data_IF_703866871524
#
_entry.id   IF_703866871524
#
_cell.length_a   1.000
_cell.length_b   1.000
_cell.length_c   1.000
_cell.angle_alpha   90.00
_cell.angle_beta   90.00
_cell.angle_gamma   90.00
#
_symmetry.space_group_name_H-M   'P 1'
#
loop_
_entity.id
_entity.type
_entity.pdbx_description
1 polymer ?
#
# COMPACT_ATOMS: atom_id res chain seq x y z
N UNK A 1 -14.38 57.35 9.53
CA UNK A 1 -14.64 56.27 9.85
C UNK A 1 -13.44 54.99 9.56
N UNK A 2 -13.20 54.18 10.87
CA UNK A 2 -12.06 53.90 11.11
C UNK A 2 -11.79 52.44 10.41
N UNK A 3 -10.25 52.53 9.74
CA UNK A 3 -9.66 51.33 8.85
C UNK A 3 -9.18 50.12 10.11
N UNK A 4 -9.80 49.29 10.09
CA UNK A 4 -9.59 47.73 10.84
C UNK A 4 -9.00 47.64 10.42
N UNK A 5 -7.46 47.01 11.52
CA UNK A 5 -6.17 46.85 10.96
C UNK A 5 -6.21 45.48 10.67
N UNK A 6 -4.64 45.12 9.99
CA UNK A 6 -4.71 43.59 10.11
C UNK A 6 -4.79 42.98 10.47
N UNK A 7 -4.24 43.45 12.39
CA UNK A 7 -4.18 42.33 13.37
C UNK A 7 -5.75 42.56 13.53
N UNK A 8 -6.80 43.48 13.53
CA UNK A 8 -8.05 43.33 14.14
C UNK A 8 -8.71 42.13 13.28
N UNK A 9 -8.25 42.25 12.04
CA UNK A 9 -8.78 40.91 11.20
C UNK A 9 -8.71 39.52 11.72
N UNK A 10 -7.30 39.41 11.85
CA UNK A 10 -6.58 38.24 12.80
C UNK A 10 -7.20 37.68 14.04
N UNK A 11 -7.36 38.88 14.49
CA UNK A 11 -8.38 38.74 16.32
C UNK A 11 -9.57 38.40 15.92
N UNK A 12 -9.86 38.67 15.20
CA UNK A 12 -11.78 38.39 14.41
C UNK A 12 -11.48 36.96 14.24
N UNK A 13 -10.77 36.48 13.23
CA UNK A 13 -10.86 35.24 12.41
C UNK A 13 -10.32 34.64 13.57
N UNK A 14 -9.33 34.68 14.34
CA UNK A 14 -9.20 33.52 15.75
C UNK A 14 -10.14 33.30 16.57
N UNK A 15 -11.09 34.51 16.61
CA UNK A 15 -12.02 34.42 17.79
C UNK A 15 -13.31 33.76 16.92
N UNK A 16 -13.33 33.90 15.83
CA UNK A 16 -14.70 32.83 15.01
C UNK A 16 -14.29 31.69 14.77
N UNK A 17 -13.02 31.19 15.15
CA UNK A 17 -12.56 29.58 14.86
C UNK A 17 -12.54 28.98 16.06
N UNK A 18 -12.12 29.97 17.39
CA UNK A 18 -12.33 29.28 18.71
C UNK A 18 -13.80 29.31 19.37
N UNK A 19 -14.45 30.11 18.98
CA UNK A 19 -16.13 29.83 19.00
C UNK A 19 -16.82 28.86 17.86
N UNK A 20 -16.51 28.50 16.98
CA UNK A 20 -16.76 27.43 16.21
C UNK A 20 -16.54 25.93 16.68
N UNK A 21 -14.82 26.09 16.79
CA UNK A 21 -14.46 24.43 17.81
C UNK A 21 -15.23 24.53 18.91
N UNK A 22 -15.49 25.42 19.73
CA UNK A 22 -16.54 25.65 21.12
C UNK A 22 -17.71 24.75 20.78
N UNK A 23 -18.26 25.16 20.14
CA UNK A 23 -19.44 25.45 19.48
C UNK A 23 -19.90 23.70 18.70
N UNK A 24 -18.96 23.24 18.20
CA UNK A 24 -18.29 22.09 17.66
C UNK A 24 -18.74 20.66 18.91
N UNK A 25 -17.71 21.16 19.88
CA UNK A 25 -17.81 20.08 20.94
C UNK A 25 -19.03 20.24 21.64
N UNK A 26 -19.79 21.33 22.21
CA UNK A 26 -20.90 21.51 22.27
C UNK A 26 -22.30 20.74 21.84
N UNK A 27 -22.25 20.88 20.19
CA UNK A 27 -23.28 20.03 19.82
C UNK A 27 -22.28 18.20 19.55
N UNK A 28 -21.39 18.17 19.73
CA UNK A 28 -20.45 16.64 19.93
C UNK A 28 -21.09 15.97 21.04
N UNK A 29 -21.27 16.74 22.32
CA UNK A 29 -21.73 16.13 23.37
C UNK A 29 -23.07 15.78 23.73
N UNK A 30 -23.32 16.67 22.92
CA UNK A 30 -25.17 16.58 22.86
C UNK A 30 -26.01 15.59 22.11
N UNK A 31 -25.27 15.34 21.11
CA UNK A 31 -25.36 13.82 19.69
C UNK A 31 -25.13 12.75 20.65
N UNK A 32 -24.24 12.75 21.41
CA UNK A 32 -23.93 11.29 22.91
C UNK A 32 -24.62 11.34 24.09
N UNK A 33 -25.44 12.03 23.99
CA UNK A 33 -26.05 12.28 25.70
C UNK A 33 -27.47 12.09 24.83
N UNK A 34 -28.15 11.66 23.88
CA UNK A 34 -29.47 11.41 23.14
C UNK A 34 -29.66 10.55 22.55
N UNK A 35 -29.19 9.26 22.78
CA UNK A 35 -30.22 7.98 22.27
C UNK A 35 -30.05 7.00 23.29
N UNK A 36 -31.10 6.52 23.96
CA UNK A 36 -31.40 5.44 24.70
C UNK A 36 -32.73 4.72 24.65
N UNK A 37 -32.93 3.69 23.65
CA UNK A 37 -34.14 2.95 23.96
C UNK A 37 -33.95 2.27 22.22
N UNK A 38 -34.35 1.11 22.17
CA UNK A 38 -34.35 -0.30 23.16
C UNK A 38 -35.13 -0.96 21.97
N UNK A 39 -34.60 -2.74 22.26
CA UNK A 39 -35.30 -3.45 21.23
C UNK A 39 -35.20 -3.52 19.65
N UNK A 40 -33.71 -4.60 19.89
CA UNK A 40 -33.70 -6.14 18.87
C UNK A 40 -32.77 -6.59 19.42
N UNK A 41 -32.85 -7.48 20.50
CA UNK A 41 -32.11 -8.76 21.06
C UNK A 41 -32.81 -9.53 20.43
N UNK A 42 -32.61 -10.19 18.83
CA UNK A 42 -32.86 -11.78 18.57
C UNK A 42 -32.94 -11.42 16.97
N UNK A 43 -31.99 -12.02 16.17
CA UNK A 43 -31.52 -12.97 15.51
C UNK A 43 -30.16 -13.06 14.55
N UNK A 44 -29.29 -13.25 15.11
CA UNK A 44 -27.74 -13.20 14.26
C UNK A 44 -26.98 -14.70 14.67
N UNK A 45 -27.49 -15.02 15.76
CA UNK A 45 -26.76 -16.12 16.17
C UNK A 45 -26.84 -17.75 14.98
N UNK A 46 -27.29 -17.77 13.71
CA UNK A 46 -27.48 -18.68 12.72
C UNK A 46 -26.90 -18.23 11.32
N UNK A 47 -25.99 -18.96 10.72
CA UNK A 47 -25.16 -18.93 10.10
C UNK A 47 -23.79 -18.61 9.92
N UNK A 48 -22.88 -19.33 10.36
CA UNK A 48 -21.44 -19.40 10.04
C UNK A 48 -20.64 -20.66 10.65
N UNK A 49 -21.44 -21.48 10.52
CA UNK A 49 -20.97 -23.03 9.84
C UNK A 49 -19.96 -22.93 8.84
N UNK A 50 -18.39 -22.62 8.79
CA UNK A 50 -17.56 -22.17 7.91
C UNK A 50 -17.34 -23.90 7.19
N UNK A 51 -17.95 -23.83 5.86
CA UNK A 51 -17.67 -25.53 5.44
C UNK A 51 -16.43 -25.30 4.73
N UNK A 52 -16.03 -25.96 5.33
CA UNK A 52 -14.36 -26.33 5.74
C UNK A 52 -13.68 -26.38 4.12
N UNK A 53 -14.66 -26.89 3.06
CA UNK A 53 -14.74 -27.53 2.11
C UNK A 53 -14.66 -26.26 0.54
N UNK A 54 -14.82 -25.12 1.37
CA UNK A 54 -14.90 -23.94 0.03
C UNK A 54 -13.83 -24.01 -0.45
N UNK A 55 -13.45 -24.34 -1.49
CA UNK A 55 -12.34 -24.01 -2.67
C UNK A 55 -11.89 -22.74 -2.97
N UNK A 56 -10.86 -22.14 -2.51
CA UNK A 56 -10.35 -20.47 -2.65
C UNK A 56 -10.61 -20.45 -4.04
N UNK A 57 -11.50 -19.38 -4.52
CA UNK A 57 -12.05 -19.00 -5.76
C UNK A 57 -10.66 -17.74 -6.25
N UNK A 58 -10.59 -17.14 -5.18
CA UNK A 58 -9.41 -15.84 -5.69
C UNK A 58 -8.98 -15.36 -4.38
N UNK A 59 -7.96 -14.39 -4.83
CA UNK A 59 -6.96 -13.96 -3.47
C UNK A 59 -6.67 -12.04 -3.77
N UNK A 60 -7.94 -11.68 -2.70
CA UNK A 60 -6.65 -10.35 -2.15
C UNK A 60 -5.66 -9.92 -2.16
N UNK A 61 -5.00 -9.18 -2.92
CA UNK A 61 -3.45 -8.72 -2.20
C UNK A 61 -3.80 -6.92 -2.22
N UNK A 62 -3.04 -7.16 -0.57
CA UNK A 62 -3.54 -5.05 -0.51
C UNK A 62 -2.14 -4.43 -0.44
N UNK A 63 -2.22 -2.98 -1.34
CA UNK A 63 -0.82 -2.39 -1.07
C UNK A 63 -1.14 -1.33 -0.25
N UNK A 64 -0.14 -1.18 0.76
CA UNK A 64 0.07 0.04 1.39
C UNK A 64 1.48 0.29 1.45
N UNK A 65 1.27 2.13 1.34
CA UNK A 65 3.35 2.47 1.11
C UNK A 65 3.25 3.53 2.77
N UNK A 66 2.65 4.74 3.06
CA UNK A 66 3.16 4.58 4.52
C UNK A 66 2.31 5.14 5.44
N UNK A 67 2.34 4.37 6.84
CA UNK A 67 1.36 4.56 7.91
C UNK A 67 1.94 5.85 8.89
N UNK A 68 0.72 6.61 8.68
CA UNK A 68 1.25 8.41 9.44
C UNK A 68 0.68 7.73 11.14
N UNK A 69 1.07 8.57 11.96
CA UNK A 69 0.70 8.46 13.14
C UNK A 69 -0.37 9.40 13.71
N UNK A 70 -0.86 9.41 14.85
CA UNK A 70 -1.90 10.15 15.08
C UNK A 70 -1.97 11.50 15.49
N UNK A 71 -0.66 12.25 15.54
CA UNK A 71 -0.26 14.11 15.60
C UNK A 71 0.06 14.46 14.57
N UNK A 72 -0.51 14.65 13.43
CA UNK A 72 0.08 15.86 12.75
C UNK A 72 -1.00 16.73 12.99
N UNK A 73 -1.08 17.98 13.67
CA UNK A 73 -2.20 19.20 14.13
C UNK A 73 -2.34 19.78 12.39
N UNK A 74 -1.64 19.50 11.85
CA UNK A 74 -1.78 20.32 10.46
C UNK A 74 -2.13 19.53 9.87
N UNK A 75 -2.51 18.36 9.82
CA UNK A 75 -3.05 17.40 8.97
C UNK A 75 -4.30 17.39 9.50
N UNK A 76 -5.05 16.99 10.83
CA UNK A 76 -5.84 17.23 11.30
C UNK A 76 -6.77 18.51 10.84
N UNK A 77 -6.12 19.67 10.94
CA UNK A 77 -6.72 20.31 10.10
C UNK A 77 -7.10 21.06 8.57
N UNK A 78 -5.83 20.11 7.96
CA UNK A 78 -6.28 19.65 6.39
C UNK A 78 -7.23 18.54 6.38
N UNK A 79 -7.27 17.49 6.64
CA UNK A 79 -8.86 16.56 6.49
C UNK A 79 -9.91 17.30 6.84
N UNK A 80 -10.19 17.75 8.24
CA UNK A 80 -11.25 18.80 8.26
C UNK A 80 -11.88 19.76 7.45
N UNK A 81 -10.62 20.54 6.85
CA UNK A 81 -10.95 21.13 5.74
C UNK A 81 -11.07 21.23 4.36
N UNK A 82 -10.62 19.50 4.01
CA UNK A 82 -11.10 19.00 2.85
C UNK A 82 -12.44 18.31 2.97
N UNK A 83 -13.07 17.57 4.31
CA UNK A 83 -13.86 17.08 4.30
C UNK A 83 -14.69 17.63 4.64
N UNK A 84 -14.91 18.81 5.56
CA UNK A 84 -16.04 20.22 6.00
C UNK A 84 -15.95 20.99 4.83
N UNK A 85 -14.59 21.89 4.47
CA UNK A 85 -15.01 23.37 3.73
C UNK A 85 -14.67 22.83 2.13
N UNK A 86 -14.36 21.38 1.82
CA UNK A 86 -13.90 21.46 -0.16
C UNK A 86 -13.06 22.01 0.07
N UNK A 87 -11.81 22.24 0.92
CA UNK A 87 -10.48 22.83 0.34
C UNK A 87 -9.60 21.78 -0.80
N UNK A 88 -8.70 22.26 -1.24
CA UNK A 88 -7.83 21.29 -2.57
C UNK A 88 -6.83 21.60 -1.51
N UNK A 89 -6.47 20.39 -0.83
CA UNK A 89 -5.29 20.93 -0.20
C UNK A 89 -4.35 19.27 0.24
N UNK A 90 -4.76 18.13 -0.52
CA UNK A 90 -3.73 16.55 -0.42
C UNK A 90 -3.13 16.91 -1.27
N UNK A 91 -1.72 17.09 -0.81
CA UNK A 91 -0.60 16.77 -1.78
C UNK A 91 -0.91 15.35 -1.88
N UNK A 92 0.13 14.97 -3.49
CA UNK A 92 0.01 13.70 -3.68
C UNK A 92 0.51 12.33 -2.62
N UNK A 93 1.60 12.88 -2.38
CA UNK A 93 2.26 11.76 -1.05
C UNK A 93 0.93 11.68 -0.07
N UNK A 94 -0.06 11.91 0.17
CA UNK A 94 -0.95 11.94 1.77
C UNK A 94 -1.96 10.99 1.18
N UNK A 95 -2.38 10.66 -0.17
CA UNK A 95 -3.24 9.75 -0.47
C UNK A 95 -2.78 8.46 -0.69
N UNK A 96 -1.23 8.57 -0.70
CA UNK A 96 -1.22 7.17 -0.32
C UNK A 96 -0.42 6.63 1.18
N UNK A 97 -1.44 7.33 1.75
CA UNK A 97 -1.30 6.88 3.61
C UNK A 97 -2.12 6.21 4.18
N UNK A 98 -2.18 5.74 5.13
CA UNK A 98 -2.86 5.37 6.26
C UNK A 98 -2.89 5.45 7.94
N UNK A 99 -3.35 5.98 8.23
CA UNK A 99 -3.16 6.38 9.66
C UNK A 99 -3.09 4.76 10.53
N UNK A 100 -2.12 5.26 11.79
CA UNK A 100 -1.82 3.81 12.07
C UNK A 100 -3.23 3.52 12.82
N UNK A 101 -3.67 4.23 13.54
CA UNK A 101 -5.43 3.98 13.95
C UNK A 101 -5.97 2.71 12.93
N UNK A 102 -6.09 3.35 11.76
CA UNK A 102 -6.80 2.82 10.00
C UNK A 102 -6.47 1.33 9.98
N UNK A 103 -4.97 1.20 9.64
CA UNK A 103 -4.16 0.32 9.34
C UNK A 103 -4.63 -0.64 10.66
N UNK A 104 -4.29 -0.67 12.15
CA UNK A 104 -4.64 -1.12 13.47
C UNK A 104 -6.27 -1.85 13.10
N UNK A 105 -6.84 -1.33 12.86
CA UNK A 105 -8.84 -1.69 13.13
C UNK A 105 -8.85 -2.69 11.41
N UNK A 106 -8.04 -2.44 10.41
CA UNK A 106 -8.59 -3.12 9.38
C UNK A 106 -7.50 -4.27 9.69
N UNK A 107 -5.83 -4.23 10.54
CA UNK A 107 -5.40 -5.77 10.87
C UNK A 107 -6.42 -6.56 11.95
N UNK A 108 -7.28 -6.33 12.96
CA UNK A 108 -8.23 -6.64 13.57
C UNK A 108 -9.10 -7.13 13.00
N UNK A 109 -9.66 -6.21 12.33
CA UNK A 109 -10.95 -7.39 11.14
C UNK A 109 -10.44 -8.61 10.57
N UNK A 110 -9.48 -8.30 9.82
CA UNK A 110 -8.83 -9.82 9.14
C UNK A 110 -8.80 -10.86 9.86
N UNK A 111 -8.01 -10.94 11.33
CA UNK A 111 -8.15 -11.63 12.52
C UNK A 111 -9.29 -12.41 13.03
N UNK A 112 -9.79 -11.16 13.00
CA UNK A 112 -11.82 -11.43 14.00
C UNK A 112 -12.03 -12.61 13.11
N UNK A 113 -11.83 -11.75 12.00
CA UNK A 113 -13.00 -12.57 10.58
C UNK A 113 -11.92 -13.57 10.26
N UNK A 114 -11.12 -14.37 10.80
CA UNK A 114 -10.74 -15.73 10.32
C UNK A 114 -10.01 -15.59 8.74
N UNK A 115 -9.37 -14.94 8.35
CA UNK A 115 -8.43 -14.51 7.29
C UNK A 115 -7.47 -14.48 7.45
N UNK A 116 -6.94 -15.85 6.77
CA UNK A 116 -5.38 -15.90 6.88
C UNK A 116 -4.22 -15.37 5.63
N UNK A 117 -3.37 -14.60 6.46
CA UNK A 117 -2.27 -14.30 5.79
C UNK A 117 -1.49 -14.53 5.16
N UNK A 118 -1.50 -15.05 3.88
CA UNK A 118 -0.28 -15.61 2.38
C UNK A 118 0.75 -14.71 2.21
N UNK A 119 1.89 -15.59 1.88
CA UNK A 119 2.97 -15.10 1.28
C UNK A 119 2.33 -15.10 -0.23
N UNK A 120 3.74 -13.97 -0.98
CA UNK A 120 3.89 -14.42 -2.34
C UNK A 120 4.03 -15.55 -3.14
N UNK A 121 5.05 -16.56 -2.47
CA UNK A 121 4.96 -17.67 -2.80
C UNK A 121 4.26 -18.77 -2.63
N UNK A 122 3.36 -19.00 -0.99
CA UNK A 122 2.29 -19.41 -0.92
C UNK A 122 1.32 -19.34 -2.54
N UNK A 123 0.83 -17.43 -2.35
CA UNK A 123 -0.10 -17.36 -3.47
C UNK A 123 0.50 -17.84 -5.20
N UNK A 124 1.44 -17.74 -5.19
CA UNK A 124 2.47 -18.21 -6.73
C UNK A 124 1.97 -20.12 -6.37
N UNK A 125 2.41 -20.51 -6.19
CA UNK A 125 2.03 -21.90 -5.75
C UNK A 125 0.71 -22.72 -5.64
N UNK A 126 -0.41 -21.86 -5.13
CA UNK A 126 -1.39 -21.85 -5.83
C UNK A 126 -2.01 -21.36 -6.44
N UNK A 127 -2.07 -20.45 -7.04
CA UNK A 127 -2.21 -20.07 -8.81
C UNK A 127 -1.40 -21.03 -10.14
N UNK A 128 -0.47 -21.65 -9.71
CA UNK A 128 -0.03 -22.63 -10.51
C UNK A 128 -0.76 -24.56 -10.00
N UNK A 129 -1.74 -24.36 -9.19
CA UNK A 129 -1.76 -25.69 -8.71
C UNK A 129 -0.98 -26.59 -8.02
N UNK A 130 0.07 -26.19 -6.86
CA UNK A 130 1.47 -26.68 -6.52
C UNK A 130 0.67 -27.16 -5.04
N UNK A 131 0.13 -25.84 -4.57
CA UNK A 131 -0.46 -25.80 -3.22
C UNK A 131 -1.76 -25.65 -2.68
N UNK A 132 -3.12 -26.10 -2.00
CA UNK A 132 -3.91 -25.26 -1.53
C UNK A 132 -3.85 -24.56 -0.33
N UNK A 133 -4.63 -23.60 -0.16
CA UNK A 133 -4.56 -22.15 0.58
C UNK A 133 -5.55 -22.51 1.52
N UNK A 134 -5.21 -22.13 3.02
CA UNK A 134 -6.02 -21.50 3.85
C UNK A 134 -7.16 -21.32 3.72
N UNK A 135 -8.49 -20.86 4.31
CA UNK A 135 -9.81 -20.07 3.85
C UNK A 135 -9.72 -18.91 4.32
N UNK A 136 -10.19 -18.08 3.39
CA UNK A 136 -10.08 -16.75 3.39
C UNK A 136 -8.50 -15.74 3.28
N UNK A 137 -7.84 -16.35 2.49
CA UNK A 137 -6.44 -15.96 2.24
C UNK A 137 -6.24 -14.54 1.89
N UNK A 138 -5.52 -14.20 2.24
CA UNK A 138 -4.96 -12.54 1.66
C UNK A 138 -3.55 -12.35 1.55
N UNK A 139 -3.29 -11.56 1.11
CA UNK A 139 -2.00 -11.12 0.79
C UNK A 139 -2.20 -9.40 1.29
N UNK A 140 -0.82 -9.33 2.23
CA UNK A 140 -0.08 -7.81 2.51
C UNK A 140 0.91 -7.53 1.53
N UNK A 141 1.19 -6.25 1.28
CA UNK A 141 1.91 -6.13 0.71
C UNK A 141 2.40 -4.42 1.88
N UNK A 142 3.56 -4.30 1.65
CA UNK A 142 4.15 -2.46 1.37
C UNK A 142 5.08 -1.99 0.71
N UNK A 143 5.00 -1.13 0.06
CA UNK A 143 5.88 -0.22 -0.93
C UNK A 143 6.62 0.75 -0.30
N UNK A 144 7.93 0.94 -0.91
CA UNK A 144 9.16 1.78 -0.78
C UNK A 144 9.71 1.95 0.61
N UNK A 145 9.10 0.89 2.11
CA UNK A 145 9.82 0.24 2.63
C UNK A 145 10.13 1.69 3.92
N UNK A 146 9.40 2.45 3.82
CA UNK A 146 9.10 4.15 5.09
C UNK A 146 9.77 3.29 6.37
N UNK A 147 10.30 3.99 6.77
CA UNK A 147 10.34 3.35 8.67
C UNK A 147 9.18 3.72 9.44
N UNK A 148 7.51 3.87 8.88
CA UNK A 148 6.54 3.97 9.66
C UNK A 148 6.16 2.23 9.01
N UNK A 149 6.40 1.48 8.06
CA UNK A 149 6.04 0.25 8.20
C UNK A 149 6.84 -0.57 9.88
N UNK A 150 7.80 -0.14 9.96
CA UNK A 150 8.63 -0.52 11.04
C UNK A 150 8.00 -0.47 12.15
N UNK A 151 7.73 1.80 12.46
CA UNK A 151 7.28 2.07 13.83
C UNK A 151 5.77 1.37 14.21
N UNK A 152 4.77 1.14 13.12
CA UNK A 152 3.63 1.07 12.69
C UNK A 152 2.81 -0.38 13.16
N UNK A 153 3.57 -0.37 11.25
CA UNK A 153 3.14 -2.13 10.93
C UNK A 153 3.65 -3.04 11.20
N UNK A 154 4.71 -2.98 11.77
CA UNK A 154 5.36 -4.54 12.30
C UNK A 154 4.64 -5.01 13.62
N UNK A 155 4.91 -3.92 14.62
CA UNK A 155 4.37 -4.43 16.05
C UNK A 155 2.55 -4.98 15.86
N UNK A 156 2.06 -4.63 14.84
CA UNK A 156 0.54 -4.91 15.04
C UNK A 156 0.51 -6.37 14.15
N UNK A 157 1.20 -6.41 12.99
CA UNK A 157 1.24 -7.64 12.06
C UNK A 157 1.64 -9.30 13.33
N UNK A 158 2.90 -8.72 14.08
CA UNK A 158 3.98 -9.59 14.62
C UNK A 158 2.72 -9.74 15.82
N UNK A 159 1.98 -8.77 16.88
CA UNK A 159 1.26 -9.34 17.72
C UNK A 159 -0.42 -9.92 17.07
N UNK A 160 -0.07 -9.80 15.62
CA UNK A 160 -1.51 -10.40 15.58
C UNK A 160 -1.16 -11.95 14.52
N UNK A 161 -0.13 -12.07 14.61
CA UNK A 161 0.52 -13.61 13.76
C UNK A 161 0.41 -13.38 12.64
N UNK A 162 0.24 -12.18 11.85
CA UNK A 162 -0.08 -11.89 10.49
C UNK A 162 1.37 -11.94 9.96
N UNK A 163 1.60 -12.26 8.75
CA UNK A 163 2.24 -11.87 7.81
C UNK A 163 2.34 -10.77 6.42
N UNK A 164 3.72 -10.35 6.19
CA UNK A 164 3.34 -9.47 4.87
C UNK A 164 4.59 -9.37 4.12
N UNK A 165 4.44 -8.58 3.11
CA UNK A 165 5.82 -8.46 2.31
C UNK A 165 5.90 -6.87 2.39
N UNK A 166 7.48 -6.74 2.18
CA UNK A 166 7.92 -5.21 1.99
C UNK A 166 8.48 -5.20 0.43
N UNK A 167 7.99 -3.99 -0.06
CA UNK A 167 9.28 -4.00 -1.40
C UNK A 167 10.39 -3.03 -0.88
N UNK A 168 11.22 -2.78 -1.26
CA UNK A 168 12.40 -1.97 -1.39
C UNK A 168 13.27 -1.53 -2.47
N UNK A 169 13.05 -0.29 -1.96
CA UNK A 169 14.06 0.72 -3.23
C UNK A 169 15.37 0.58 -2.54
N UNK A 170 16.33 -0.25 -2.90
CA UNK A 170 17.60 -0.62 -2.30
C UNK A 170 18.73 0.56 -2.49
N UNK A 171 18.82 1.38 -3.56
CA UNK A 171 19.10 2.55 -3.53
C UNK A 171 19.50 3.29 -2.55
N UNK A 172 18.20 3.18 -1.78
CA UNK A 172 17.86 4.16 -0.54
C UNK A 172 17.73 4.04 0.79
N UNK A 173 18.59 2.80 0.85
CA UNK A 173 18.26 1.50 2.24
C UNK A 173 19.16 3.07 3.20
N UNK A 174 18.58 3.04 4.22
CA UNK A 174 19.16 4.55 5.47
C UNK A 174 19.14 5.23 5.16
N UNK A 175 18.53 5.67 3.43
CA UNK A 175 18.74 7.41 3.68
C UNK A 175 17.30 7.83 3.57
N UNK A 176 17.31 8.93 3.60
CA UNK A 176 16.35 10.24 3.14
C UNK A 176 15.76 10.24 2.24
N UNK A 177 15.04 10.09 1.33
CA UNK A 177 14.36 10.45 -0.18
C UNK A 177 13.53 10.74 -0.47
N UNK A 178 13.70 11.99 -0.70
CA UNK A 178 12.42 13.10 -1.15
C UNK A 178 12.03 13.08 0.91
N UNK A 179 10.09 12.63 1.06
CA UNK A 179 9.03 12.60 2.43
C UNK A 179 9.74 11.34 2.92
N UNK A 180 10.11 10.48 2.23
CA UNK A 180 10.51 9.12 2.62
C UNK A 180 11.87 8.87 3.54
N UNK A 181 11.62 8.32 4.84
CA UNK A 181 13.28 7.14 5.64
C UNK A 181 12.90 6.19 5.10
N UNK A 182 13.51 5.87 4.08
CA UNK A 182 13.78 3.85 4.07
C UNK A 182 14.54 3.48 4.66
N UNK A 183 14.05 2.14 5.35
CA UNK A 183 14.32 1.44 6.63
C UNK A 183 15.94 1.31 6.12
N UNK A 184 16.63 1.38 6.88
CA UNK A 184 17.70 0.86 6.67
C UNK A 184 18.29 -1.28 6.96
N UNK A 185 18.92 -1.65 6.77
CA UNK A 185 19.13 -2.88 6.69
C UNK A 185 19.13 -3.83 8.29
N UNK A 186 19.53 -3.23 9.12
CA UNK A 186 19.38 -4.07 10.51
C UNK A 186 17.72 -4.24 11.13
N UNK A 187 17.41 -2.91 10.62
CA UNK A 187 15.68 -3.03 10.61
C UNK A 187 14.71 -3.96 9.87
N UNK A 188 15.45 -3.97 8.47
CA UNK A 188 14.57 -5.22 7.19
C UNK A 188 15.25 -6.30 7.70
N UNK A 189 16.29 -6.60 8.50
CA UNK A 189 16.66 -7.94 8.72
C UNK A 189 15.92 -8.69 9.79
N UNK A 190 15.70 -7.86 10.59
CA UNK A 190 15.17 -8.07 12.03
C UNK A 190 13.58 -8.10 11.70
N UNK A 191 13.23 -7.66 11.03
CA UNK A 191 11.35 -8.06 10.51
C UNK A 191 11.62 -9.39 10.01
N UNK A 192 12.83 -9.84 8.91
CA UNK A 192 12.66 -10.78 8.05
C UNK A 192 12.94 -12.26 8.98
N UNK A 193 13.62 -11.90 10.36
CA UNK A 193 14.62 -12.75 11.20
C UNK A 193 13.10 -13.17 12.29
N UNK A 194 11.89 -12.52 12.19
CA UNK A 194 10.97 -12.67 12.92
C UNK A 194 9.63 -13.46 12.30
N UNK A 195 10.37 -13.60 11.41
CA UNK A 195 8.97 -14.59 9.88
C UNK A 195 7.71 -13.47 9.81
N UNK A 196 7.80 -11.99 10.24
CA UNK A 196 6.53 -11.50 9.96
C UNK A 196 6.68 -10.35 8.80
N UNK A 197 7.70 -10.59 7.73
CA UNK A 197 7.83 -9.95 6.99
C UNK A 197 8.61 -10.66 5.99
N UNK A 198 8.61 -10.62 4.90
CA UNK A 198 9.35 -10.92 3.22
C UNK A 198 9.51 -9.82 2.64
N UNK A 199 10.99 -9.47 2.29
CA UNK A 199 11.74 -8.94 2.13
C UNK A 199 11.90 -8.85 0.26
N UNK A 200 11.56 -7.68 -0.52
CA UNK A 200 11.22 -8.39 -2.20
C UNK A 200 12.28 -6.78 -2.81
N UNK A 201 12.12 -7.19 -4.09
CA UNK A 201 12.51 -5.72 -4.69
C UNK A 201 11.30 -4.45 -5.24
N UNK A 202 12.42 -2.93 -4.91
CA UNK A 202 11.25 -1.90 -5.39
C UNK A 202 12.07 -1.63 -6.66
N UNK A 203 13.12 -1.81 -6.91
CA UNK A 203 13.94 -1.63 -7.96
C UNK A 203 15.16 -1.57 -7.11
N UNK A 204 16.47 -0.50 -7.67
CA UNK A 204 17.66 0.12 -7.11
C UNK A 204 17.42 1.41 -7.08
N UNK A 205 17.21 1.85 -8.11
CA UNK A 205 17.02 3.93 -8.05
C UNK A 205 16.53 3.99 -9.26
N UNK A 206 15.72 3.00 -9.93
CA UNK A 206 14.60 3.64 -10.51
C UNK A 206 13.19 3.99 -10.29
N UNK A 207 12.92 4.32 -9.25
CA UNK A 207 11.67 5.11 -8.69
C UNK A 207 11.42 6.65 -8.55
N UNK A 208 12.10 6.96 -9.72
CA UNK A 208 11.40 8.50 -10.14
C UNK A 208 11.20 8.64 -11.81
N UNK A 209 10.34 9.45 -11.76
CA UNK A 209 9.75 10.09 -13.33
C UNK A 209 10.79 11.57 -13.94
N UNK A 210 10.82 11.10 -15.06
CA UNK A 210 11.44 11.81 -16.47
C UNK A 210 10.82 12.74 -16.61
N UNK A 211 10.70 14.01 -17.13
CA UNK A 211 10.20 14.52 -18.14
C UNK A 211 10.95 15.41 -19.62
N UNK A 212 10.28 14.30 -20.46
CA UNK A 212 11.47 14.87 -22.04
C UNK A 212 10.45 15.51 -22.64
N UNK A 213 9.73 17.03 -22.55
CA UNK A 213 8.63 17.44 -23.56
C UNK A 213 6.95 16.94 -22.83
N UNK A 214 6.65 16.28 -21.87
CA UNK A 214 5.69 15.69 -22.31
C UNK A 214 5.17 15.71 -20.41
N UNK A 215 4.21 14.83 -20.54
CA UNK A 215 3.83 14.25 -19.48
C UNK A 215 4.78 13.09 -18.62
N UNK A 216 4.93 13.31 -17.00
CA UNK A 216 5.42 12.47 -16.44
C UNK A 216 5.89 11.22 -16.15
N UNK A 217 7.14 10.68 -17.02
CA UNK A 217 6.53 9.18 -17.09
C UNK A 217 7.93 8.57 -16.26
N UNK A 218 7.34 7.05 -15.63
CA UNK A 218 8.97 6.43 -15.19
C UNK A 218 9.62 6.23 -15.76
N UNK A 219 10.92 6.55 -15.53
CA UNK A 219 11.97 6.34 -15.64
C UNK A 219 12.06 4.97 -16.76
N UNK A 220 12.58 4.45 -15.97
CA UNK A 220 12.26 2.94 -16.82
C UNK A 220 11.41 2.31 -17.36
N UNK A 221 10.21 3.15 -17.55
CA UNK A 221 9.51 3.71 -19.21
C UNK A 221 9.63 3.80 -20.39
N UNK A 222 10.46 4.70 -20.29
CA UNK A 222 11.21 5.72 -20.95
C UNK A 222 11.74 5.08 -22.25
N UNK A 223 11.66 5.95 -23.76
CA UNK A 223 11.46 5.45 -24.72
C UNK A 223 13.15 5.48 -25.27
N UNK A 224 13.39 6.47 -24.66
CA UNK A 224 15.33 6.68 -24.44
C UNK A 224 16.04 7.47 -23.26
N UNK A 225 16.72 7.12 -22.98
CA UNK A 225 17.47 8.24 -21.92
C UNK A 225 17.68 9.22 -21.85
N UNK A 226 17.19 9.60 -20.34
CA UNK A 226 17.59 11.83 -20.55
C UNK A 226 19.43 11.29 -20.68
N UNK A 227 19.71 12.30 -21.63
CA UNK A 227 21.19 12.66 -22.20
C UNK A 227 22.01 11.20 -22.54
N UNK A 228 21.89 11.08 -23.39
CA UNK A 228 22.70 10.04 -24.54
C UNK A 228 23.54 9.43 -23.44
N UNK A 229 23.82 8.32 -24.34
CA UNK A 229 24.91 7.34 -23.95
C UNK A 229 26.13 7.13 -22.81
N UNK A 230 25.99 7.23 -21.71
CA UNK A 230 26.78 7.14 -20.87
C UNK A 230 27.40 5.71 -20.33
N UNK A 231 28.85 5.88 -20.83
CA UNK A 231 29.45 4.93 -19.82
C UNK A 231 29.24 3.81 -20.38
N UNK A 232 29.11 3.47 -22.08
CA UNK A 232 29.30 1.86 -22.61
C UNK A 232 28.19 1.28 -22.21
N UNK A 233 27.12 1.47 -21.56
CA UNK A 233 25.80 0.68 -21.65
C UNK A 233 25.10 0.64 -22.45
N UNK A 234 25.04 -0.30 -23.06
CA UNK A 234 25.14 -1.08 -24.41
C UNK A 234 23.33 -0.39 -24.99
N UNK A 235 22.06 -0.70 -24.49
CA UNK A 235 20.43 -0.18 -24.43
C UNK A 235 20.33 0.50 -23.28
N UNK A 236 19.19 0.72 -23.28
CA UNK A 236 18.25 0.60 -22.29
C UNK A 236 17.90 -0.07 -21.52
N UNK A 237 17.09 -1.22 -21.85
CA UNK A 237 17.49 -2.64 -21.35
C UNK A 237 18.49 -3.05 -20.54
N UNK A 238 19.59 -2.59 -20.59
CA UNK A 238 20.80 -3.20 -19.97
C UNK A 238 20.94 -2.58 -18.86
N UNK A 239 20.15 -0.62 -19.06
CA UNK A 239 19.96 0.07 -17.46
C UNK A 239 18.90 -0.91 -16.77
N UNK A 240 17.75 -0.85 -17.21
CA UNK A 240 16.94 -1.73 -16.31
C UNK A 240 17.85 -2.96 -15.82
N UNK A 241 18.17 -3.93 -15.97
CA UNK A 241 18.74 -5.51 -16.48
C UNK A 241 20.07 -5.10 -15.32
N UNK A 242 20.82 -3.70 -15.61
CA UNK A 242 21.68 -3.25 -14.03
C UNK A 242 21.49 -3.15 -12.82
N UNK A 243 20.55 -2.49 -13.07
CA UNK A 243 19.23 -1.62 -11.63
C UNK A 243 18.78 -2.97 -10.94
N UNK A 244 18.07 -3.73 -11.95
CA UNK A 244 17.30 -4.54 -11.21
C UNK A 244 18.58 -5.69 -10.61
N UNK A 245 19.56 -5.78 -11.54
CA UNK A 245 20.32 -6.98 -10.59
C UNK A 245 21.08 -6.55 -9.42
N UNK A 246 21.55 -5.22 -9.25
CA UNK A 246 21.77 -4.58 -8.27
C UNK A 246 21.05 -4.45 -6.84
N UNK A 247 19.30 -4.31 -7.36
CA UNK A 247 18.82 -4.61 -6.16
C UNK A 247 18.53 -5.97 -5.90
N UNK A 248 18.55 -7.03 -6.10
CA UNK A 248 18.77 -8.30 -5.85
C UNK A 248 19.63 -8.70 -5.22
N UNK A 249 21.03 -8.29 -5.79
CA UNK A 249 22.10 -8.65 -5.17
C UNK A 249 22.35 -8.00 -4.25
N UNK A 250 21.85 -6.91 -3.69
CA UNK A 250 21.51 -6.09 -2.83
C UNK A 250 21.14 -6.74 -1.54
N UNK A 251 19.62 -6.86 -2.11
CA UNK A 251 19.17 -7.87 -0.91
C UNK A 251 19.65 -9.10 -0.19
N UNK A 252 19.97 -10.22 -1.59
CA UNK A 252 20.73 -11.34 -0.85
C UNK A 252 21.90 -11.02 -0.34
N UNK A 253 22.38 -10.26 -0.43
CA UNK A 253 23.64 -10.08 0.26
C UNK A 253 22.85 -9.75 1.78
N UNK A 254 22.18 -8.51 2.20
CA UNK A 254 21.35 -8.06 3.37
C UNK A 254 20.80 -9.26 4.54
N UNK A 255 19.83 -9.85 3.28
CA UNK A 255 19.23 -10.66 3.81
C UNK A 255 18.87 -12.09 4.02
N UNK A 256 19.79 -11.93 3.10
CA UNK A 256 19.96 -14.03 3.03
C UNK A 256 19.64 -14.58 2.33
N UNK A 257 18.54 -14.29 1.60
CA UNK A 257 17.54 -14.67 0.25
C UNK A 257 17.29 -13.57 -0.97
N UNK A 258 17.95 -14.08 -1.87
CA UNK A 258 17.75 -13.75 -3.23
C UNK A 258 15.78 -13.13 -3.61
N UNK A 259 15.34 -11.89 -3.55
CA UNK A 259 14.11 -11.56 -3.72
C UNK A 259 13.79 -12.27 -4.88
N UNK A 260 12.43 -13.10 -5.11
CA UNK A 260 11.60 -13.30 -6.56
C UNK A 260 10.32 -12.36 -6.96
N UNK A 261 10.21 -11.41 -5.73
CA UNK A 261 8.98 -10.63 -6.34
C UNK A 261 9.46 -9.34 -7.01
N UNK A 262 9.10 -8.59 -7.91
CA UNK A 262 9.09 -7.13 -7.76
C UNK A 262 7.83 -6.17 -7.61
N UNK A 263 7.61 -5.17 -7.38
CA UNK A 263 6.91 -4.30 -7.32
C UNK A 263 7.36 -3.27 -8.37
N UNK A 264 6.69 -2.95 -9.40
CA UNK A 264 7.11 -2.07 -10.63
C UNK A 264 7.12 -0.82 -9.93
N UNK A 265 7.42 0.35 -9.48
CA UNK A 265 7.61 1.94 -9.23
C UNK A 265 5.91 2.33 -9.49
N UNK A 266 5.82 3.18 -9.32
CA UNK A 266 4.57 4.18 -9.57
C UNK A 266 2.87 2.67 -10.09
N UNK A 267 3.52 1.25 -9.89
CA UNK A 267 2.53 0.45 -9.87
C UNK A 267 2.67 -0.26 -11.29
N UNK A 268 2.72 0.01 -12.78
CA UNK A 268 2.64 -0.60 -13.69
C UNK A 268 3.95 -1.22 -14.50
N UNK A 269 4.49 -2.06 -15.40
CA UNK A 269 5.47 -2.78 -16.02
C UNK A 269 4.96 -2.17 -17.61
N UNK A 270 5.77 -2.90 -18.46
CA UNK A 270 5.00 -3.31 -19.31
C UNK A 270 6.04 -4.62 -20.12
N UNK A 271 5.55 -4.99 -21.54
CA UNK A 271 6.02 -6.51 -22.17
C UNK A 271 7.81 -6.03 -22.07
N UNK A 272 8.03 -4.91 -22.35
CA UNK A 272 9.26 -4.62 -22.40
C UNK A 272 10.28 -5.25 -21.14
N UNK A 273 10.14 -4.45 -20.18
CA UNK A 273 10.56 -4.14 -18.93
C UNK A 273 10.63 -5.57 -18.17
N UNK A 274 8.99 -6.31 -17.68
CA UNK A 274 8.69 -7.32 -17.94
C UNK A 274 9.61 -8.59 -18.40
N UNK A 275 9.95 -8.58 -19.45
CA UNK A 275 10.81 -9.54 -20.10
C UNK A 275 12.48 -9.39 -19.26
N UNK A 276 13.24 -8.07 -19.24
CA UNK A 276 14.20 -7.71 -18.39
C UNK A 276 13.92 -8.54 -17.11
N UNK A 277 12.71 -8.48 -16.46
CA UNK A 277 12.79 -8.72 -15.22
C UNK A 277 12.74 -10.30 -14.46
N UNK A 278 12.48 -11.04 -15.80
CA UNK A 278 12.30 -12.00 -15.64
C UNK A 278 13.62 -12.50 -16.58
N UNK A 279 14.15 -12.37 -17.67
CA UNK A 279 15.41 -12.42 -17.76
C UNK A 279 16.47 -12.54 -16.13
N UNK A 280 16.47 -11.20 -15.48
CA UNK A 280 17.07 -11.42 -14.21
C UNK A 280 16.86 -11.82 -13.26
N UNK A 281 15.48 -12.82 -13.28
CA UNK A 281 15.19 -13.87 -12.20
C UNK A 281 14.16 -13.70 -11.44
N UNK A 282 13.29 -12.81 -11.89
CA UNK A 282 11.88 -12.43 -11.31
C UNK A 282 10.73 -13.37 -11.26
N UNK A 283 10.07 -14.01 -10.39
CA UNK A 283 9.15 -15.18 -10.64
C UNK A 283 8.02 -14.37 -11.21
N UNK A 284 7.44 -13.45 -10.73
CA UNK A 284 6.32 -12.63 -10.80
C UNK A 284 6.54 -11.08 -10.66
N UNK A 285 5.72 -9.97 -11.59
CA UNK A 285 5.71 -8.76 -10.69
C UNK A 285 4.86 -8.31 -10.25
N UNK A 286 4.53 -7.33 -9.45
CA UNK A 286 3.11 -6.76 -8.87
C UNK A 286 3.07 -5.70 -8.86
N UNK A 287 1.79 -5.07 -9.66
CA UNK A 287 0.86 -4.26 -10.01
C UNK A 287 0.07 -3.54 -9.43
N UNK A 288 -0.49 -2.28 -9.80
CA UNK A 288 -1.73 -1.54 -9.10
C UNK A 288 -2.48 -2.12 -9.85
N UNK A 289 -3.10 -3.09 -10.93
CA UNK A 289 -4.13 -3.42 -11.61
C UNK A 289 -5.38 -3.81 -10.74
N UNK A 290 -6.38 -3.10 -10.43
CA UNK A 290 -7.73 -3.62 -9.73
C UNK A 290 -7.56 -5.17 -10.22
N UNK A 291 -8.19 -5.97 -9.14
CA UNK A 291 -8.51 -7.13 -9.05
C UNK A 291 -8.00 -8.15 -8.05
N UNK A 292 -8.49 -9.12 -8.01
CA UNK A 292 -8.24 -10.50 -6.89
C UNK A 292 -7.70 -11.54 -8.42
N UNK A 293 -6.62 -12.02 -7.60
CA UNK A 293 -5.90 -12.97 -8.15
C UNK A 293 -6.63 -14.64 -7.84
N UNK A 294 -6.82 -15.28 -9.22
CA UNK A 294 -7.57 -16.33 -9.88
C UNK A 294 -6.30 -17.00 -10.14
N UNK A 295 -6.94 -18.80 -10.27
CA UNK A 295 -5.94 -19.79 -10.51
C UNK A 295 -6.07 -19.81 -12.18
N UNK A 296 -4.82 -20.00 -12.82
CA UNK A 296 -3.87 -19.40 -13.98
C UNK A 296 -4.59 -20.67 -15.00
N UNK A 297 -4.95 -21.63 -14.30
CA UNK A 297 -5.62 -22.71 -15.28
C UNK A 297 -7.15 -22.06 -15.37
N UNK A 298 -7.81 -21.81 -14.90
CA UNK A 298 -9.05 -21.14 -14.85
C UNK A 298 -9.11 -19.76 -15.68
N UNK A 299 -8.10 -19.01 -16.43
CA UNK A 299 -7.93 -17.82 -16.97
C UNK A 299 -7.52 -18.17 -18.23
N UNK A 300 -7.86 -17.81 -19.47
CA UNK A 300 -7.30 -17.93 -20.53
C UNK A 300 -6.25 -16.88 -20.71
N UNK A 301 -5.12 -17.31 -21.06
CA UNK A 301 -4.05 -15.89 -21.23
C UNK A 301 -4.64 -15.45 -22.42
N UNK A 302 -4.98 -14.07 -22.01
CA UNK A 302 -5.26 -13.13 -22.92
C UNK A 302 -4.02 -12.07 -23.15
N UNK A 303 -4.21 -10.94 -24.20
CA UNK A 303 -3.76 -9.85 -24.30
C UNK A 303 -3.64 -9.22 -22.86
N UNK A 304 -4.61 -9.47 -21.95
CA UNK A 304 -5.06 -8.70 -20.63
C UNK A 304 -5.06 -9.25 -19.27
N UNK A 305 -4.33 -10.38 -19.80
CA UNK A 305 -4.29 -11.42 -18.44
C UNK A 305 -2.77 -12.11 -18.26
N UNK A 306 -1.49 -11.04 -17.90
CA UNK A 306 -0.39 -11.80 -18.11
C UNK A 306 -0.24 -12.66 -16.75
N UNK A 307 -0.04 -13.76 -16.76
CA UNK A 307 -0.10 -14.55 -15.55
C UNK A 307 1.53 -14.29 -14.36
N UNK A 308 2.15 -13.75 -15.25
CA UNK A 308 3.12 -12.92 -14.59
C UNK A 308 2.72 -12.02 -13.57
N UNK A 309 2.09 -11.09 -13.77
CA UNK A 309 1.58 -9.82 -12.95
C UNK A 309 0.43 -10.39 -11.83
N UNK A 310 0.62 -10.05 -10.48
CA UNK A 310 -0.10 -9.85 -9.41
C UNK A 310 -0.86 -8.34 -9.43
N UNK A 311 -2.59 -8.76 -9.23
CA UNK A 311 -3.17 -7.77 -9.55
C UNK A 311 -3.51 -7.56 -7.64
N UNK A 312 -3.07 -6.21 -7.43
CA UNK A 312 -3.53 -5.41 -5.86
C UNK A 312 -4.69 -4.36 -5.94
N UNK A 313 -4.70 -4.66 -4.45
CA UNK A 313 -5.88 -3.25 -4.27
C UNK A 313 -5.24 -2.34 -3.53
N UNK A 314 -4.89 -0.98 -3.88
CA UNK A 314 -4.13 0.51 -3.23
C UNK A 314 -4.97 0.67 -2.56
N UNK A 315 -3.95 0.77 -1.33
CA UNK A 315 -5.23 1.60 0.07
C UNK A 315 -4.63 2.59 0.75
N UNK A 316 -5.28 3.70 0.50
CA UNK A 316 -5.50 5.43 0.37
C UNK A 316 -5.58 5.64 1.56
N UNK A 317 -5.54 6.94 1.87
CA UNK A 317 -6.56 7.89 3.01
C UNK A 317 -8.05 7.58 2.93
N UNK A 318 -8.23 7.29 1.48
CA UNK A 318 -10.11 7.53 1.32
C UNK A 318 -10.55 6.12 1.60
N UNK A 319 -9.74 5.08 1.97
CA UNK A 319 -9.93 3.55 1.89
C UNK A 319 -10.84 3.48 3.44
N UNK A 320 -11.93 3.75 3.49
CA UNK A 320 -12.73 3.53 4.39
C UNK A 320 -12.77 2.01 4.69
N UNK A 321 -13.05 1.24 6.20
CA UNK A 321 -13.12 0.11 6.28
C UNK A 321 -14.67 -0.91 5.71
N UNK A 322 -15.51 0.45 5.03
CA UNK A 322 -16.73 -0.55 4.31
C UNK A 322 -15.78 -0.72 2.59
N UNK A 323 -14.82 0.01 2.20
CA UNK A 323 -14.19 -0.03 0.94
C UNK A 323 -13.33 -1.46 1.16
N UNK A 324 -12.36 -1.43 1.85
CA UNK A 324 -11.82 -2.50 2.68
C UNK A 324 -12.21 -3.96 2.60
N UNK A 325 -13.40 -3.81 3.27
CA UNK A 325 -14.25 -5.01 3.38
C UNK A 325 -14.49 -5.61 1.70
N UNK A 326 -15.16 -4.51 1.03
CA UNK A 326 -15.28 -5.07 -0.35
C UNK A 326 -14.35 -5.60 -1.45
N UNK A 327 -12.92 -4.78 -1.20
CA UNK A 327 -11.58 -5.14 -1.73
C UNK A 327 -11.47 -6.55 -1.49
N UNK A 328 -11.50 -7.11 0.52
CA UNK A 328 -10.64 -8.24 0.80
C UNK A 328 -12.04 -9.53 0.61
N UNK A 329 -13.29 -9.56 -0.25
CA UNK A 329 -14.16 -10.09 -0.40
C UNK A 329 -14.28 -10.18 -1.78
N UNK A 330 -13.43 -9.42 -2.21
CA UNK A 330 -13.36 -9.21 -4.10
C UNK A 330 -14.41 -9.26 -5.19
N UNK A 331 -15.26 -8.18 -4.49
CA UNK A 331 -16.32 -7.24 -4.35
C UNK A 331 -16.39 -5.90 -4.61
N UNK A 332 -14.85 -5.41 -4.80
CA UNK A 332 -14.98 -3.98 -5.32
C UNK A 332 -14.87 -3.76 -6.63
N UNK A 333 -15.61 -2.77 -6.83
CA UNK A 333 -15.21 -2.09 -8.21
C UNK A 333 -14.74 -0.12 -7.93
N UNK A 334 -14.11 -0.44 -8.24
CA UNK A 334 -14.24 1.55 -8.52
C UNK A 334 -14.95 2.32 -9.26
N UNK A 335 -16.00 1.89 -10.05
CA UNK A 335 -17.23 2.48 -10.79
C UNK A 335 -18.88 2.24 -9.81
N UNK A 336 -18.31 1.74 -8.47
CA UNK A 336 -19.61 1.58 -7.47
C UNK A 336 -19.95 2.56 -6.68
#
# INVERSE_FOLDING_TARGET
MSHMTRRDAYIAFLITVVVAVAFALTVGRMVVTGRNAGSQLRSDRARDTVSVDARVEHVPVLCYHYIRGKSDPIRLARVFGYVVLSLPLLDNSELWTTSAGGFERQMEYLSRRGYNTITLDELNEWQIGLRDLPPRPVVITFDDADESVYDYAYPVLKRLGLRATVFVVTGHVGKRWGEVRVLDWARLREMQASGVFDIQSHTHDLHYKINDGGDAEPVFLAATRPGETVDGVTSWEELVRTDLTRSRDAIRQHIGRTPAYLAWPYGFGNPRVDRVAREVGFTRTCSLRLGTNTPLRATPVTADTDAFEIARYTITARTSLRVFRAMISGTYSPDV
#
